data_IF_262767346317
#
_entry.id   IF_262767346317
#
_cell.length_a   1.000
_cell.length_b   1.000
_cell.length_c   1.000
_cell.angle_alpha   90.00
_cell.angle_beta   90.00
_cell.angle_gamma   90.00
#
_symmetry.space_group_name_H-M   'P 1'
#
loop_
_entity.id
_entity.type
_entity.pdbx_description
1 polymer ?
#
# COMPACT_ATOMS: atom_id res chain seq x y z
N UNK A 1 -9.02 37.32 17.14
CA UNK A 1 -9.31 36.05 16.75
C UNK A 1 -9.78 35.38 15.77
N UNK A 2 -9.97 34.49 15.01
CA UNK A 2 -10.09 34.46 13.68
C UNK A 2 -11.08 32.97 13.96
N UNK A 3 -12.19 32.57 14.63
CA UNK A 3 -12.62 31.24 14.18
C UNK A 3 -12.18 30.53 13.20
N UNK A 4 -11.39 29.52 13.15
CA UNK A 4 -11.51 28.34 12.11
C UNK A 4 -13.05 28.06 12.08
N UNK A 5 -13.81 28.26 11.04
CA UNK A 5 -14.78 27.58 10.45
C UNK A 5 -14.78 26.36 10.14
N UNK A 6 -14.34 25.23 10.90
CA UNK A 6 -14.84 23.65 11.22
C UNK A 6 -15.17 23.24 9.65
N UNK A 7 -15.86 23.14 8.61
CA UNK A 7 -16.70 23.13 8.05
C UNK A 7 -17.62 21.97 8.13
N UNK A 8 -18.96 22.35 8.53
CA UNK A 8 -19.88 21.53 9.12
C UNK A 8 -20.34 21.14 7.51
N UNK A 9 -20.76 19.72 7.56
CA UNK A 9 -21.54 19.17 6.34
C UNK A 9 -22.76 19.73 5.84
N UNK A 10 -22.60 21.06 5.63
CA UNK A 10 -23.84 21.68 5.57
C UNK A 10 -24.41 21.54 3.88
N UNK A 11 -23.91 20.87 2.76
CA UNK A 11 -24.07 20.22 1.77
C UNK A 11 -23.48 18.66 1.56
N UNK A 12 -24.79 18.32 2.02
CA UNK A 12 -24.84 16.91 1.86
C UNK A 12 -24.31 16.27 -0.14
N UNK A 13 -24.33 17.32 -0.54
CA UNK A 13 -23.76 17.22 -2.50
C UNK A 13 -22.79 16.85 -2.61
N UNK A 14 -21.61 16.55 -1.93
CA UNK A 14 -20.31 15.82 -2.45
C UNK A 14 -19.46 15.53 -1.04
N UNK A 15 -19.61 14.38 -0.54
CA UNK A 15 -19.16 13.63 0.58
C UNK A 15 -17.98 13.28 -0.12
N UNK A 16 -17.73 13.08 -0.64
CA UNK A 16 -16.37 12.36 -1.16
C UNK A 16 -15.23 13.90 -1.45
N UNK A 17 -15.87 14.94 -2.04
CA UNK A 17 -14.87 16.25 -1.47
C UNK A 17 -14.79 16.27 -0.24
N UNK A 18 -15.73 16.51 0.32
CA UNK A 18 -15.56 16.73 2.01
C UNK A 18 -14.52 15.63 2.66
N UNK A 19 -14.41 14.88 2.35
CA UNK A 19 -13.75 14.12 3.03
C UNK A 19 -12.10 14.26 2.48
N UNK A 20 -12.14 14.36 0.96
CA UNK A 20 -10.98 14.29 0.45
C UNK A 20 -10.08 16.23 0.84
N UNK A 21 -11.16 17.23 1.74
CA UNK A 21 -10.45 18.75 1.95
C UNK A 21 -10.51 18.32 3.37
N UNK A 22 -11.12 17.39 3.90
CA UNK A 22 -11.06 16.98 5.30
C UNK A 22 -9.18 16.19 5.81
N UNK A 23 -9.66 14.92 5.06
CA UNK A 23 -8.38 14.31 5.67
C UNK A 23 -6.90 14.21 4.61
N UNK A 24 -7.12 14.86 3.85
CA UNK A 24 -5.72 15.07 2.23
C UNK A 24 -5.83 16.77 2.13
N UNK A 25 -6.46 17.70 2.40
CA UNK A 25 -6.08 19.13 1.70
C UNK A 25 -4.47 19.45 1.93
N UNK A 26 -3.53 19.22 3.09
CA UNK A 26 -2.66 19.14 3.27
C UNK A 26 -1.48 18.06 3.04
N UNK A 27 -2.38 16.74 2.44
CA UNK A 27 -1.56 15.97 2.35
C UNK A 27 -0.91 15.94 0.49
N UNK A 28 -0.32 15.06 0.41
CA UNK A 28 0.62 14.59 -0.99
C UNK A 28 -0.38 13.31 -1.87
N UNK A 29 -1.65 12.98 -0.91
CA UNK A 29 -2.26 11.86 -1.36
C UNK A 29 -3.90 12.33 -1.16
N UNK A 30 -4.64 12.00 -2.72
CA UNK A 30 -5.81 12.03 -2.47
C UNK A 30 -6.50 10.92 -1.87
N UNK A 31 -7.75 11.23 -1.25
CA UNK A 31 -9.15 10.22 -1.36
C UNK A 31 -9.26 8.92 -2.30
N UNK A 32 -9.37 9.37 -3.38
CA UNK A 32 -9.10 8.54 -4.30
C UNK A 32 -7.66 7.07 -4.35
N UNK A 33 -6.64 8.12 -3.87
CA UNK A 33 -5.46 7.06 -4.19
C UNK A 33 -5.66 6.17 -2.42
N UNK A 34 -5.99 6.98 -1.64
CA UNK A 34 -6.06 6.04 -0.22
C UNK A 34 -7.07 4.67 -0.35
N UNK A 35 -8.62 5.09 -1.28
CA UNK A 35 -9.17 4.27 -1.43
C UNK A 35 -9.18 3.17 -2.32
N UNK A 36 -7.79 3.58 -3.59
CA UNK A 36 -7.42 2.36 -4.10
C UNK A 36 -6.47 1.75 -3.43
N UNK A 37 -5.60 2.43 -2.61
CA UNK A 37 -4.72 1.43 -1.53
C UNK A 37 -5.52 0.32 -0.92
N UNK A 38 -6.78 0.75 -0.16
CA UNK A 38 -6.99 0.02 0.18
C UNK A 38 -8.23 -1.05 -0.29
N UNK A 39 -8.51 -1.20 -1.13
CA UNK A 39 -9.16 -1.72 -2.72
C UNK A 39 -8.30 -2.62 -2.74
N UNK A 40 -6.96 -2.15 -3.21
CA UNK A 40 -5.90 -3.21 -3.30
C UNK A 40 -5.49 -4.35 -2.30
N UNK A 41 -5.55 -3.96 -1.12
CA UNK A 41 -5.30 -4.54 0.10
C UNK A 41 -6.56 -5.48 0.60
N UNK A 42 -7.73 -5.24 0.00
CA UNK A 42 -8.84 -5.69 0.07
C UNK A 42 -8.75 -7.13 -0.63
N UNK A 43 -7.36 -7.89 -1.14
CA UNK A 43 -7.38 -9.10 -2.00
C UNK A 43 -6.83 -9.79 -0.72
N UNK A 44 -7.05 -10.92 -0.67
CA UNK A 44 -5.60 -11.46 0.53
C UNK A 44 -4.95 -12.10 -0.34
N UNK A 45 -3.99 -12.56 -1.50
CA UNK A 45 -2.89 -12.59 -2.23
C UNK A 45 -2.23 -11.61 -1.64
N UNK A 46 -3.19 -10.21 -2.19
CA UNK A 46 -1.77 -8.87 -2.32
C UNK A 46 -1.23 -8.67 -0.95
N UNK A 47 -2.19 -8.18 -0.19
CA UNK A 47 -2.23 -8.50 1.27
C UNK A 47 -1.00 -9.80 2.00
N UNK A 48 -1.20 -10.31 1.55
CA UNK A 48 0.17 -11.89 2.15
C UNK A 48 1.43 -10.88 1.59
N UNK A 49 1.31 -10.76 0.17
CA UNK A 49 2.59 -10.28 -0.55
C UNK A 49 3.13 -9.04 0.54
N UNK A 50 2.20 -7.88 0.45
CA UNK A 50 2.65 -6.75 1.57
C UNK A 50 3.57 -6.74 2.16
N UNK A 51 2.25 -8.00 3.47
CA UNK A 51 2.64 -8.32 4.40
C UNK A 51 4.75 -9.05 4.56
N UNK A 52 4.01 -9.84 3.94
CA UNK A 52 5.98 -10.81 3.44
C UNK A 52 6.89 -9.31 3.20
N UNK A 53 6.78 -8.32 2.17
CA UNK A 53 7.43 -7.73 1.92
C UNK A 53 8.38 -6.45 3.32
N UNK A 54 6.80 -6.43 4.30
CA UNK A 54 7.01 -5.75 5.47
C UNK A 54 8.16 -6.67 6.45
N UNK A 55 8.22 -7.34 6.97
CA UNK A 55 9.19 -8.54 7.19
C UNK A 55 10.38 -8.44 6.74
N UNK A 56 10.45 -8.62 5.20
CA UNK A 56 11.88 -9.03 5.06
C UNK A 56 12.63 -7.83 4.08
N UNK A 57 11.65 -6.82 4.21
CA UNK A 57 11.78 -5.51 3.51
C UNK A 57 11.94 -5.72 1.87
N UNK A 58 12.54 -6.55 1.05
CA UNK A 58 13.00 -6.97 -0.20
C UNK A 58 13.13 -8.28 -0.83
N UNK A 59 12.02 -8.94 -1.66
CA UNK A 59 11.89 -10.37 -2.06
C UNK A 59 12.19 -10.16 -3.47
N UNK A 60 13.22 -11.09 -3.72
CA UNK A 60 13.13 -11.38 -5.33
C UNK A 60 11.90 -11.93 -5.88
N UNK A 61 11.42 -11.80 -7.33
CA UNK A 61 10.72 -11.99 -7.86
C UNK A 61 9.98 -13.73 -8.20
N UNK A 62 11.47 -14.66 -7.87
CA UNK A 62 11.47 -16.02 -7.49
C UNK A 62 10.86 -16.14 -6.17
N UNK A 63 11.17 -15.82 -5.00
CA UNK A 63 11.24 -16.24 -4.17
C UNK A 63 9.40 -15.93 -3.25
N UNK A 64 9.20 -14.68 -4.27
CA UNK A 64 7.64 -14.55 -4.06
C UNK A 64 6.60 -15.41 -4.86
N UNK A 65 7.18 -16.27 -6.16
CA UNK A 65 6.12 -16.75 -6.89
C UNK A 65 6.13 -18.31 -6.21
N UNK A 66 7.12 -18.84 -5.00
CA UNK A 66 7.47 -19.74 -5.00
C UNK A 66 6.78 -19.05 -3.11
N UNK A 67 6.44 -18.43 -2.57
CA UNK A 67 6.08 -18.23 -1.55
C UNK A 67 4.31 -18.23 -1.53
N UNK A 68 3.92 -17.81 -2.59
CA UNK A 68 2.49 -17.59 -3.09
C UNK A 68 1.64 -19.16 -3.78
N UNK A 69 2.54 -19.95 -4.09
CA UNK A 69 2.36 -20.78 -4.80
C UNK A 69 1.23 -20.69 -5.89
N UNK A 70 1.76 -19.80 -6.65
CA UNK A 70 0.79 -19.36 -8.11
C UNK A 70 1.43 -19.72 -9.41
N UNK A 71 0.84 -19.71 -10.50
CA UNK A 71 1.61 -19.78 -11.64
C UNK A 71 1.77 -18.33 -11.89
N UNK A 72 2.35 -18.15 -12.89
CA UNK A 72 3.41 -16.75 -12.78
C UNK A 72 2.43 -15.98 -13.72
N UNK A 73 1.11 -15.99 -13.93
CA UNK A 73 0.11 -14.86 -14.31
C UNK A 73 -0.30 -14.26 -13.30
N UNK A 74 -0.32 -15.21 -12.35
CA UNK A 74 -1.40 -14.30 -11.14
C UNK A 74 -0.03 -13.24 -10.25
N UNK A 75 0.71 -13.80 -10.59
CA UNK A 75 2.07 -12.55 -9.43
C UNK A 75 1.96 -11.55 -10.12
N UNK A 76 1.96 -11.47 -11.41
CA UNK A 76 2.25 -10.40 -12.12
C UNK A 76 1.23 -8.84 -11.92
N UNK A 77 0.44 -9.89 -12.10
CA UNK A 77 -1.05 -8.70 -11.76
C UNK A 77 -1.12 -8.61 -10.94
N UNK A 78 -0.99 -9.11 -9.32
CA UNK A 78 -0.94 -8.96 -8.41
C UNK A 78 0.33 -7.86 -7.17
N UNK A 79 1.17 -8.35 -7.99
CA UNK A 79 2.45 -7.38 -8.03
C UNK A 79 1.99 -5.81 -8.91
N UNK A 80 1.79 -5.94 -9.90
CA UNK A 80 1.28 -4.70 -10.69
C UNK A 80 0.06 -3.90 -9.93
N UNK A 81 -0.92 -4.39 -9.30
CA UNK A 81 -1.60 -3.26 -8.71
C UNK A 81 -0.67 -2.40 -7.39
N UNK A 82 0.19 -3.84 -6.65
CA UNK A 82 0.46 -3.02 -5.40
C UNK A 82 1.84 -1.78 -6.00
N UNK A 83 2.14 -1.95 -6.82
CA UNK A 83 3.08 -1.02 -7.62
C UNK A 83 2.36 -0.19 -8.06
N UNK A 84 1.27 0.05 -8.66
CA UNK A 84 0.36 0.89 -9.32
C UNK A 84 -0.38 1.87 -7.88
N UNK A 85 -0.52 1.27 -6.76
CA UNK A 85 -0.93 2.03 -5.91
C UNK A 85 0.10 2.06 -4.97
N UNK A 86 1.20 2.49 -5.57
CA UNK A 86 2.87 2.51 -4.17
C UNK A 86 2.83 2.21 -3.34
N UNK A 87 2.45 0.74 -3.26
CA UNK A 87 2.64 -0.15 -1.95
C UNK A 87 4.03 -0.93 -1.93
N UNK A 88 4.39 -1.18 -3.19
CA UNK A 88 5.56 -1.95 -3.26
C UNK A 88 6.12 -0.99 -4.59
N UNK A 89 7.75 -1.27 -4.43
CA UNK A 89 8.43 -0.50 -5.56
C UNK A 89 9.33 -1.80 -6.03
N UNK A 90 9.29 -1.79 -7.61
CA UNK A 90 9.99 -2.50 -8.61
C UNK A 90 11.60 -2.10 -8.61
N UNK A 91 12.86 -3.03 -7.94
CA UNK A 91 14.33 -2.82 -7.50
C UNK A 91 15.02 -3.58 -8.61
N UNK A 92 16.17 -2.92 -9.31
CA UNK A 92 16.89 -3.92 -9.73
C UNK A 92 17.33 -4.47 -9.02
N UNK A 93 18.53 -5.92 -9.08
CA UNK A 93 19.06 -6.95 -8.41
C UNK A 93 20.05 -6.15 -7.21
N UNK A 94 19.81 -6.58 -5.55
CA UNK A 94 20.91 -5.53 -5.07
C UNK A 94 22.93 -6.18 -5.08
N UNK A 95 23.49 -5.20 -4.82
CA UNK A 95 25.12 -5.52 -4.92
C UNK A 95 25.20 -6.94 -4.25
N UNK A 96 25.48 -7.84 -5.39
CA UNK A 96 25.68 -9.05 -5.51
C UNK A 96 25.17 -10.23 -5.92
N UNK A 97 23.58 -10.09 -5.95
CA UNK A 97 22.88 -11.05 -6.66
C UNK A 97 23.29 -10.44 -8.44
N UNK A 98 22.69 -11.42 -9.45
CA UNK A 98 22.54 -11.84 -10.44
C UNK A 98 21.82 -10.48 -10.90
N UNK A 99 21.98 -9.55 -11.25
CA UNK A 99 22.01 -8.21 -12.05
C UNK A 99 20.54 -8.68 -12.59
N UNK A 100 20.07 -9.80 -13.12
CA UNK A 100 19.36 -9.74 -14.45
C UNK A 100 17.81 -10.24 -13.36
N UNK A 101 17.87 -10.48 -12.09
CA UNK A 101 16.96 -10.86 -11.16
C UNK A 101 16.20 -9.31 -11.01
N UNK A 102 14.74 -9.55 -11.04
CA UNK A 102 13.69 -8.19 -10.48
C UNK A 102 13.38 -8.95 -9.15
N UNK A 103 13.68 -7.28 -8.41
CA UNK A 103 13.37 -7.03 -6.52
C UNK A 103 11.70 -6.72 -6.35
N UNK A 104 11.41 -7.12 -5.75
CA UNK A 104 10.10 -6.12 -5.26
C UNK A 104 10.50 -5.43 -3.40
N UNK A 105 10.54 -4.28 -3.26
CA UNK A 105 10.54 -3.68 -1.78
C UNK A 105 9.11 -3.14 -1.42
N UNK A 106 9.10 -3.25 -0.29
CA UNK A 106 8.13 -1.99 0.43
C UNK A 106 7.95 -1.14 0.84
N UNK A 107 7.58 -0.30 0.08
CA UNK A 107 7.47 1.48 0.76
C UNK A 107 7.20 1.99 1.71
N UNK A 108 7.23 2.85 1.72
CA UNK A 108 7.17 4.06 3.25
C UNK A 108 5.40 3.36 3.53
N UNK A 109 4.82 4.04 2.51
CA UNK A 109 3.01 4.00 2.36
C UNK A 109 2.64 2.40 2.42
N UNK A 110 3.42 1.70 1.89
CA UNK A 110 3.30 0.08 2.31
C UNK A 110 3.58 -0.23 4.01
N UNK A 111 4.93 0.06 3.98
CA UNK A 111 4.75 0.06 5.83
C UNK A 111 3.44 0.37 6.63
N UNK A 112 3.06 2.17 6.28
CA UNK A 112 2.31 2.23 7.16
C UNK A 112 1.10 2.12 6.71
N UNK A 113 0.48 1.41 5.95
CA UNK A 113 -0.34 0.48 6.12
C UNK A 113 -0.77 -0.73 6.91
N UNK A 114 0.56 -1.51 6.79
CA UNK A 114 0.54 -3.23 7.54
C UNK A 114 0.92 -2.82 8.92
N UNK A 115 1.88 -1.25 9.81
CA UNK A 115 2.07 -0.90 11.10
C UNK A 115 0.16 -0.67 11.28
N UNK A 116 -0.33 0.06 10.76
CA UNK A 116 -1.70 0.29 10.95
C UNK A 116 -2.38 -0.77 11.48
N UNK A 117 -2.47 -1.44 10.29
CA UNK A 117 -3.23 -3.15 10.45
C UNK A 117 -2.88 -4.04 11.83
N UNK A 118 -1.16 -4.16 11.72
CA UNK A 118 -0.85 -4.57 12.76
C UNK A 118 -1.39 -4.43 14.14
N UNK A 119 -1.11 -2.68 14.33
CA UNK A 119 -1.86 -1.96 15.99
C UNK A 119 -3.15 -2.65 15.96
N UNK A 120 -4.10 -2.41 14.68
CA UNK A 120 -5.39 -2.54 14.50
C UNK A 120 -6.43 -4.24 14.87
N UNK A 121 -5.31 -5.61 14.30
CA UNK A 121 -5.26 -6.54 14.91
C UNK A 121 -4.96 -7.01 16.25
N UNK A 122 -3.99 -6.82 16.38
CA UNK A 122 -3.11 -7.51 17.34
C UNK A 122 -3.44 -6.33 18.66
N UNK A 123 -3.54 -5.44 18.66
CA UNK A 123 -3.47 -4.33 19.80
C UNK A 123 -2.41 -4.32 20.69
N UNK A 124 -1.37 -4.25 19.74
CA UNK A 124 0.18 -4.05 19.90
C UNK A 124 0.93 -3.53 18.88
N UNK A 125 1.80 -2.59 19.06
CA UNK A 125 2.86 -1.95 18.23
C UNK A 125 3.36 -2.83 17.58
N UNK A 126 3.88 -2.89 16.20
CA UNK A 126 4.59 -3.52 15.27
C UNK A 126 5.94 -3.90 15.79
#
# INVERSE_FOLDING_TARGET
MAAESTPTPDDERNVEEYVDQRLFDDSLGTLADHVARKAALGDTRRYSILFLLYEREEVSRKTLAEAIDDGSFDLTHHVGELISTGLVARTGAPEGADGRQTFYKITHLGRQEIEADYENVTGHAP
#
